data_IF_939257252162
#
_entry.id   IF_939257252162
#
_cell.length_a   1.000
_cell.length_b   1.000
_cell.length_c   1.000
_cell.angle_alpha   90.00
_cell.angle_beta   90.00
_cell.angle_gamma   90.00
#
_symmetry.space_group_name_H-M   'P 1'
#
loop_
_entity.id
_entity.type
_entity.pdbx_description
1 polymer ?
#
# COMPACT_ATOMS: atom_id res chain seq x y z
N UNK A 1 -9.54 -25.34 -44.66
CA UNK A 1 -9.94 -23.72 -43.97
C UNK A 1 -10.96 -23.50 -42.92
N UNK A 2 -10.37 -23.67 -41.97
CA UNK A 2 -10.67 -22.62 -40.62
C UNK A 2 -9.58 -22.68 -39.42
N UNK A 3 -8.50 -22.11 -38.96
CA UNK A 3 -7.75 -22.06 -38.37
C UNK A 3 -8.13 -21.47 -37.02
N UNK A 4 -8.00 -22.06 -35.88
CA UNK A 4 -7.92 -21.79 -34.24
C UNK A 4 -6.86 -20.90 -34.77
N UNK A 5 -7.33 -19.23 -34.14
CA UNK A 5 -7.05 -18.72 -33.68
C UNK A 5 -6.65 -18.65 -31.80
N UNK A 6 -5.52 -19.32 -31.41
CA UNK A 6 -5.34 -18.84 -29.77
C UNK A 6 -4.77 -17.44 -30.11
N UNK A 7 -5.83 -17.30 -28.81
CA UNK A 7 -5.50 -15.82 -28.70
C UNK A 7 -5.31 -16.09 -27.37
N UNK A 8 -3.65 -16.44 -26.79
CA UNK A 8 -3.08 -16.72 -25.34
C UNK A 8 -3.36 -14.79 -25.27
N UNK A 9 -3.69 -14.59 -24.38
CA UNK A 9 -4.09 -13.27 -23.54
C UNK A 9 -2.64 -13.63 -22.69
N UNK A 10 -1.61 -12.95 -22.75
CA UNK A 10 -0.44 -12.21 -22.16
C UNK A 10 -0.73 -11.66 -21.47
N UNK A 11 -1.32 -12.46 -20.32
CA UNK A 11 -1.03 -11.67 -18.85
C UNK A 11 0.62 -12.09 -18.13
N UNK A 12 0.86 -10.35 -18.23
CA UNK A 12 2.45 -9.91 -17.78
C UNK A 12 1.77 -9.87 -15.77
N UNK A 13 1.68 -11.48 -15.64
CA UNK A 13 2.09 -11.67 -14.50
C UNK A 13 2.79 -10.52 -13.41
N UNK A 14 2.19 -9.64 -12.54
CA UNK A 14 2.90 -8.65 -11.89
C UNK A 14 3.68 -9.24 -10.88
N UNK A 15 4.59 -9.90 -11.12
CA UNK A 15 5.16 -10.65 -9.72
C UNK A 15 6.73 -10.49 -9.53
N UNK A 16 7.20 -11.04 -8.59
CA UNK A 16 8.68 -10.64 -8.46
C UNK A 16 9.21 -11.58 -7.22
N UNK A 17 10.53 -12.20 -6.80
CA UNK A 17 11.40 -12.94 -6.24
C UNK A 17 11.41 -12.11 -4.69
N UNK A 18 10.82 -12.12 -3.85
CA UNK A 18 12.10 -11.98 -2.16
C UNK A 18 12.80 -12.87 -2.16
N UNK A 19 14.26 -12.49 -2.36
CA UNK A 19 15.58 -13.20 -2.07
C UNK A 19 15.91 -13.13 -0.43
N UNK A 20 16.35 -11.41 -0.21
CA UNK A 20 16.62 -11.16 1.01
C UNK A 20 16.15 -11.77 2.19
N UNK A 21 14.56 -11.55 2.31
CA UNK A 21 13.44 -11.80 3.25
C UNK A 21 13.43 -10.48 3.96
N UNK A 22 13.38 -9.39 3.09
CA UNK A 22 13.08 -8.15 3.48
C UNK A 22 12.65 -7.04 2.33
N UNK A 23 12.25 -6.30 2.31
CA UNK A 23 11.05 -5.53 1.38
C UNK A 23 11.24 -4.14 1.71
N UNK A 24 11.61 -3.15 1.12
CA UNK A 24 11.22 -1.68 0.52
C UNK A 24 10.33 -1.53 0.15
N UNK A 25 9.35 -0.44 1.08
CA UNK A 25 7.64 -0.11 0.39
C UNK A 25 7.35 1.39 0.35
N UNK A 26 6.93 1.77 -0.20
CA UNK A 26 6.08 3.05 -0.58
C UNK A 26 6.26 4.00 -1.65
N UNK A 27 6.61 5.30 -1.78
CA UNK A 27 6.90 6.34 -2.58
C UNK A 27 8.50 6.22 -2.87
N UNK A 28 8.88 6.34 -3.87
CA UNK A 28 9.87 6.79 -4.37
C UNK A 28 11.16 6.92 -2.99
N UNK A 29 10.49 8.41 -2.45
CA UNK A 29 11.68 8.99 -0.90
C UNK A 29 11.49 7.60 -0.08
N UNK A 30 10.17 6.79 0.37
CA UNK A 30 10.06 5.90 1.12
C UNK A 30 11.36 4.60 1.04
N UNK A 31 11.08 4.44 -0.13
CA UNK A 31 11.93 3.27 -1.14
C UNK A 31 13.88 3.80 -0.55
N UNK A 32 14.05 5.09 -0.70
CA UNK A 32 15.66 5.60 -0.02
C UNK A 32 15.87 5.71 0.98
N UNK A 33 14.80 6.36 1.54
CA UNK A 33 14.60 6.09 3.00
C UNK A 33 15.08 5.01 3.72
N UNK A 34 14.23 3.87 3.53
CA UNK A 34 14.50 2.42 3.89
C UNK A 34 15.53 1.66 3.38
N UNK A 35 16.29 1.91 2.17
CA UNK A 35 17.18 1.38 1.98
C UNK A 35 18.67 2.05 3.20
N UNK A 36 18.42 3.18 3.18
CA UNK A 36 19.56 4.00 4.22
C UNK A 36 19.40 3.86 5.49
N UNK A 37 18.09 3.71 6.76
CA UNK A 37 17.47 3.15 7.19
C UNK A 37 18.17 1.26 7.63
N UNK A 38 18.24 0.76 6.12
CA UNK A 38 18.44 -0.64 6.42
C UNK A 38 19.92 -0.66 7.13
N UNK A 39 21.03 0.49 7.32
CA UNK A 39 22.09 0.17 8.28
C UNK A 39 21.73 0.30 9.99
N UNK A 40 20.76 0.34 9.92
CA UNK A 40 20.12 0.59 11.33
C UNK A 40 19.48 -0.68 12.12
N UNK A 41 19.31 -1.68 11.09
CA UNK A 41 18.53 -2.31 11.44
C UNK A 41 17.04 -2.33 12.37
N UNK A 42 16.31 -1.20 11.62
CA UNK A 42 14.66 -1.40 11.94
C UNK A 42 14.24 -1.32 10.81
N UNK A 43 12.78 -1.73 12.05
CA UNK A 43 12.10 -2.44 10.31
C UNK A 43 10.61 -1.84 11.48
N UNK A 44 9.39 -2.36 10.51
CA UNK A 44 8.36 -1.58 10.44
C UNK A 44 7.52 -3.22 11.14
N UNK A 45 6.49 -3.02 12.46
CA UNK A 45 6.20 -4.22 12.58
C UNK A 45 4.96 -3.39 13.27
N UNK A 46 4.46 -4.51 13.91
CA UNK A 46 2.89 -4.27 14.10
C UNK A 46 2.85 -3.53 15.42
N UNK A 47 4.54 -3.65 15.97
CA UNK A 47 4.89 -2.91 17.55
C UNK A 47 5.49 -1.08 17.22
N UNK A 48 6.50 -1.76 16.47
CA UNK A 48 6.94 -0.35 16.25
C UNK A 48 6.25 1.21 15.92
N UNK A 49 4.84 0.63 15.41
CA UNK A 49 4.49 1.98 15.14
C UNK A 49 3.12 2.12 15.64
N UNK A 50 3.32 3.19 17.17
CA UNK A 50 2.62 3.38 17.96
C UNK A 50 0.77 3.58 17.45
N UNK A 51 -0.27 3.21 18.61
CA UNK A 51 -1.20 3.71 19.35
C UNK A 51 -1.15 5.49 19.44
N UNK A 52 -1.99 6.31 18.88
CA UNK A 52 -1.54 8.09 19.05
C UNK A 52 -2.44 7.70 19.94
N UNK A 53 -2.25 8.99 21.65
CA UNK A 53 -3.09 8.64 22.31
C UNK A 53 -3.70 10.15 22.72
N UNK A 54 -4.47 10.42 21.26
CA UNK A 54 -5.33 11.82 21.03
C UNK A 54 -4.25 12.84 20.29
N UNK A 55 -4.52 13.49 19.77
CA UNK A 55 -3.42 14.22 18.65
C UNK A 55 -2.58 14.29 17.88
N UNK A 56 -2.79 14.13 16.48
CA UNK A 56 -1.88 14.00 15.17
C UNK A 56 -2.23 12.46 14.65
N UNK A 57 -2.60 12.82 13.11
CA UNK A 57 -2.90 11.33 12.47
C UNK A 57 -2.01 11.09 11.77
N UNK A 58 -0.84 11.70 11.68
CA UNK A 58 0.51 11.54 10.84
C UNK A 58 1.32 10.48 11.56
N UNK A 59 1.88 9.55 11.39
CA UNK A 59 2.89 8.98 11.77
C UNK A 59 4.22 8.25 11.47
N UNK A 60 4.29 9.28 10.31
CA UNK A 60 5.38 9.43 9.31
C UNK A 60 6.47 8.87 9.80
N UNK A 61 7.20 9.40 11.25
CA UNK A 61 8.43 9.59 11.92
C UNK A 61 8.28 8.32 12.43
N UNK A 62 7.54 7.20 12.17
CA UNK A 62 7.67 6.15 13.24
C UNK A 62 7.83 5.15 12.21
N UNK A 63 7.61 4.75 10.53
CA UNK A 63 8.16 4.50 9.83
C UNK A 63 9.50 4.09 9.41
N UNK A 64 9.74 3.10 8.89
CA UNK A 64 10.64 2.94 8.29
C UNK A 64 11.35 2.45 6.97
N UNK A 65 10.47 1.92 6.52
CA UNK A 65 9.98 2.13 4.54
C UNK A 65 10.70 0.58 4.48
N UNK A 66 10.96 0.01 5.82
CA UNK A 66 11.64 -1.16 5.48
C UNK A 66 10.94 -2.96 6.39
N UNK A 67 10.52 -3.64 6.17
CA UNK A 67 9.75 -4.59 6.71
C UNK A 67 10.39 -6.30 6.86
N UNK A 68 10.59 -6.83 7.60
CA UNK A 68 11.36 -8.44 7.25
C UNK A 68 9.73 -8.99 7.08
N UNK A 69 10.24 -9.91 6.02
CA UNK A 69 9.36 -10.16 4.80
C UNK A 69 8.92 -11.74 4.60
N UNK A 70 8.36 -12.43 3.99
CA UNK A 70 8.14 -13.61 3.53
C UNK A 70 8.85 -13.77 2.82
N UNK A 71 10.22 -14.81 2.41
CA UNK A 71 10.86 -15.09 1.15
C UNK A 71 10.09 -16.14 0.46
N UNK A 72 10.43 -15.56 -0.70
CA UNK A 72 9.71 -16.60 -2.30
C UNK A 72 9.01 -15.47 -2.74
N UNK A 73 7.91 -16.18 -3.81
CA UNK A 73 7.70 -15.47 -4.87
C UNK A 73 6.13 -14.55 -4.05
N UNK A 74 6.12 -13.05 -4.97
CA UNK A 74 5.66 -12.33 -4.79
C UNK A 74 4.32 -11.80 -5.53
N UNK A 75 3.19 -11.59 -5.68
CA UNK A 75 2.27 -11.27 -6.55
C UNK A 75 1.29 -10.31 -6.55
N UNK A 76 1.55 -9.32 -7.26
CA UNK A 76 0.60 -8.13 -7.17
C UNK A 76 -0.99 -8.95 -8.25
N UNK A 77 -2.26 -8.44 -7.64
CA UNK A 77 -3.35 -8.06 -8.24
C UNK A 77 -4.33 -7.21 -8.01
N UNK A 78 -5.01 -6.73 -9.33
CA UNK A 78 -6.01 -5.18 -8.77
C UNK A 78 -7.16 -6.49 -8.12
N UNK A 79 -8.06 -5.40 -7.37
CA UNK A 79 -9.11 -5.51 -6.74
C UNK A 79 -9.82 -4.13 -7.11
N UNK A 80 -11.24 -4.69 -7.60
CA UNK A 80 -12.35 -3.79 -7.65
C UNK A 80 -13.10 -3.38 -6.19
N UNK A 81 -13.83 -2.23 -6.36
CA UNK A 81 -14.59 -1.65 -5.31
C UNK A 81 -15.35 -0.52 -5.74
N UNK A 82 -16.47 -0.62 -4.78
CA UNK A 82 -17.89 0.39 -5.46
C UNK A 82 -18.49 0.20 -3.90
N UNK A 83 -18.97 1.90 -3.62
CA UNK A 83 -19.23 2.35 -2.13
C UNK A 83 -20.82 1.83 -2.35
N UNK A 84 -21.36 2.34 -4.09
CA UNK A 84 -22.77 2.04 -3.98
C UNK A 84 -23.13 1.34 -5.15
N UNK A 85 -24.24 0.71 -5.59
CA UNK A 85 -24.90 -0.77 -6.88
C UNK A 85 -24.47 0.33 -8.13
N UNK A 86 -24.91 1.44 -8.63
CA UNK A 86 -24.77 2.28 -9.32
C UNK A 86 -23.39 3.29 -9.28
N UNK A 87 -22.38 2.88 -8.77
CA UNK A 87 -21.04 3.40 -8.25
C UNK A 87 -20.27 3.15 -9.89
N UNK A 88 -20.08 3.73 -10.96
CA UNK A 88 -19.92 3.39 -11.93
C UNK A 88 -18.40 4.79 -12.55
N UNK A 89 -17.32 4.09 -12.81
CA UNK A 89 -16.75 3.34 -12.76
C UNK A 89 -16.49 2.45 -11.15
N UNK A 90 -16.14 1.48 -11.06
CA UNK A 90 -15.58 0.58 -10.08
C UNK A 90 -14.11 1.28 -9.98
N UNK A 91 -13.48 1.69 -8.60
CA UNK A 91 -12.41 2.15 -8.04
C UNK A 91 -11.34 1.02 -8.02
N UNK A 92 -10.16 0.85 -8.25
CA UNK A 92 -9.42 -0.08 -8.81
C UNK A 92 -8.35 0.11 -7.55
N UNK A 93 -7.58 -1.08 -6.39
CA UNK A 93 -6.96 -1.09 -5.69
C UNK A 93 -5.67 -2.20 -6.28
N UNK A 94 -5.16 -2.91 -5.47
CA UNK A 94 -3.58 -3.06 -5.65
C UNK A 94 -3.66 -4.63 -3.98
N UNK A 95 -3.71 -5.71 -4.34
CA UNK A 95 -3.15 -6.82 -3.41
C UNK A 95 -2.07 -7.63 -3.42
N UNK A 96 -0.54 -6.70 -2.73
CA UNK A 96 0.50 -7.18 -3.28
C UNK A 96 1.02 -8.71 -2.06
N UNK A 97 1.03 -9.70 -2.37
CA UNK A 97 1.08 -10.84 -1.59
C UNK A 97 2.29 -11.90 -1.76
N UNK A 98 2.79 -12.39 -0.75
CA UNK A 98 3.35 -13.62 -1.22
C UNK A 98 2.40 -14.92 -1.25
N UNK A 99 3.12 -16.15 -2.35
CA UNK A 99 2.03 -16.74 -2.73
C UNK A 99 1.50 -17.63 -2.18
N UNK A 100 1.97 -17.81 -0.31
CA UNK A 100 2.07 -18.96 0.15
C UNK A 100 0.28 -18.77 0.69
N UNK A 101 0.33 -17.02 0.81
CA UNK A 101 -1.17 -16.93 1.58
C UNK A 101 -2.20 -16.53 0.77
N UNK A 102 -3.15 -16.64 1.57
CA UNK A 102 -4.69 -16.10 0.54
C UNK A 102 -4.55 -14.90 0.26
N UNK A 103 -5.02 -13.97 -0.88
CA UNK A 103 -5.56 -13.20 -1.31
C UNK A 103 -6.76 -12.72 -0.42
N UNK A 104 -7.78 -13.31 -0.90
CA UNK A 104 -9.24 -12.82 -0.40
C UNK A 104 -9.59 -12.62 0.99
N UNK A 105 -8.84 -13.76 1.98
CA UNK A 105 -8.55 -14.01 3.12
C UNK A 105 -7.94 -12.37 3.45
N UNK A 106 -6.62 -12.25 3.10
CA UNK A 106 -6.21 -11.17 3.65
C UNK A 106 -6.82 -9.60 3.50
N UNK A 107 -7.20 -9.79 2.20
CA UNK A 107 -8.28 -8.25 1.72
C UNK A 107 -9.57 -8.29 2.76
N UNK A 108 -10.02 -9.56 2.85
CA UNK A 108 -11.37 -9.43 3.64
C UNK A 108 -11.03 -8.42 5.00
N UNK A 109 -9.66 -9.59 5.62
CA UNK A 109 -9.61 -8.91 6.58
C UNK A 109 -9.19 -7.34 6.88
N UNK A 110 -7.93 -6.54 6.00
CA UNK A 110 -7.94 -5.55 5.96
C UNK A 110 -9.48 -4.89 6.06
N UNK A 111 -10.42 -5.15 4.99
CA UNK A 111 -11.88 -4.70 4.50
C UNK A 111 -12.44 -4.41 6.28
N UNK A 112 -12.47 -5.50 6.83
CA UNK A 112 -12.51 -5.48 8.43
C UNK A 112 -12.33 -4.50 9.24
N UNK A 113 -10.66 -4.29 9.21
CA UNK A 113 -9.68 -3.35 9.77
C UNK A 113 -10.71 -1.82 8.93
N UNK A 114 -10.84 -2.00 7.85
CA UNK A 114 -11.15 -0.49 7.06
C UNK A 114 -10.51 0.67 7.85
N UNK A 115 -10.64 1.82 7.49
CA UNK A 115 -9.71 3.26 8.41
C UNK A 115 -9.64 3.27 9.46
N UNK A 116 -8.32 3.35 10.04
CA UNK A 116 -8.14 2.98 11.27
C UNK A 116 -6.88 3.87 11.46
N UNK A 117 -6.74 5.19 11.54
CA UNK A 117 -5.73 6.21 11.75
C UNK A 117 -4.72 5.97 13.30
N UNK A 118 -5.76 5.21 14.41
CA UNK A 118 -5.23 5.20 15.55
C UNK A 118 -5.04 4.00 15.94
N UNK A 119 -5.01 2.79 15.18
CA UNK A 119 -4.93 1.63 15.18
C UNK A 119 -5.72 0.79 15.96
N UNK A 120 -6.64 1.30 16.40
CA UNK A 120 -7.54 0.55 17.68
C UNK A 120 -8.07 -0.67 17.41
N UNK A 121 -8.29 -1.04 15.78
CA UNK A 121 -8.67 -1.98 15.35
C UNK A 121 -8.08 -3.59 16.24
N UNK A 122 -8.52 -4.46 15.99
CA UNK A 122 -8.69 -6.32 17.38
C UNK A 122 -7.63 -6.67 16.47
N UNK A 123 -7.24 -6.51 14.89
CA UNK A 123 -6.80 -7.77 14.41
C UNK A 123 -4.90 -6.57 14.22
N UNK A 124 -3.90 -6.99 15.58
CA UNK A 124 -3.11 -6.47 15.67
C UNK A 124 -1.95 -6.40 14.60
N UNK A 125 -2.40 -7.53 13.79
CA UNK A 125 -1.22 -8.26 12.73
C UNK A 125 -1.18 -7.16 11.51
N UNK A 126 -2.24 -6.39 11.30
CA UNK A 126 -2.43 -5.40 9.83
C UNK A 126 -1.87 -3.87 11.00
N UNK A 127 -1.14 -3.55 9.79
CA UNK A 127 -0.96 -2.13 10.48
C UNK A 127 -1.44 -1.25 9.27
N UNK A 128 -2.16 0.12 9.45
CA UNK A 128 -2.78 0.80 8.39
C UNK A 128 -2.02 1.78 8.31
N UNK A 129 -1.95 2.25 7.41
CA UNK A 129 -0.99 3.40 6.26
C UNK A 129 -1.93 4.75 6.04
N UNK A 130 -2.22 5.63 6.67
CA UNK A 130 -2.54 6.51 6.17
C UNK A 130 -1.99 7.62 4.99
N UNK A 131 -2.05 8.29 4.19
CA UNK A 131 -1.52 9.16 2.62
C UNK A 131 -0.18 9.88 3.09
N UNK A 132 -0.58 10.35 4.62
CA UNK A 132 0.49 11.64 5.28
C UNK A 132 2.02 10.72 5.60
N UNK A 133 1.44 9.24 5.72
CA UNK A 133 2.55 8.24 6.59
C UNK A 133 3.64 8.20 5.30
N UNK A 134 3.40 8.13 4.22
CA UNK A 134 4.22 8.07 3.07
C UNK A 134 4.03 8.90 1.47
N UNK A 135 3.74 9.88 2.09
CA UNK A 135 3.46 11.11 0.43
C UNK A 135 4.47 12.23 1.47
N UNK A 136 3.98 13.63 0.37
CA UNK A 136 4.64 14.53 -0.88
C UNK A 136 5.32 15.40 1.22
N UNK A 137 3.85 15.03 1.94
CA UNK A 137 4.55 15.85 3.16
C UNK A 137 6.20 15.16 3.97
N UNK A 138 6.77 14.18 3.35
CA UNK A 138 8.06 13.71 3.75
C UNK A 138 8.45 14.55 3.61
N UNK A 139 9.95 14.29 5.16
CA UNK A 139 11.13 15.03 4.90
C UNK A 139 12.33 15.84 3.76
N UNK A 140 11.27 17.44 4.07
CA UNK A 140 12.16 18.32 2.96
C UNK A 140 13.49 17.96 2.91
N UNK A 141 14.10 17.79 3.59
CA UNK A 141 16.21 17.61 3.97
C UNK A 141 16.10 16.20 2.89
N UNK A 142 15.22 15.82 3.25
CA UNK A 142 15.51 14.12 2.76
C UNK A 142 15.41 14.37 1.37
N UNK A 143 13.98 14.23 1.30
CA UNK A 143 13.84 15.11 -0.74
C UNK A 143 14.95 15.56 -1.28
N UNK A 144 15.63 16.82 -0.59
CA UNK A 144 16.90 17.57 -1.51
C UNK A 144 18.18 16.26 -1.67
N UNK A 145 18.33 15.14 -0.56
CA UNK A 145 19.23 14.82 -0.42
C UNK A 145 19.17 13.10 -1.90
N UNK A 146 17.56 12.92 -1.59
CA UNK A 146 17.06 11.88 -3.14
C UNK A 146 17.31 12.71 -4.51
N UNK A 147 17.02 14.16 -4.53
CA UNK A 147 17.22 14.32 -5.70
C UNK A 147 18.79 14.33 -5.90
N UNK A 148 19.93 14.84 -5.38
CA UNK A 148 21.32 15.45 -5.00
C UNK A 148 21.20 13.51 -5.48
N UNK A 149 21.03 12.65 -4.69
CA UNK A 149 21.30 11.25 -5.36
C UNK A 149 20.70 10.55 -6.59
N UNK A 150 19.93 11.21 -7.01
CA UNK A 150 19.20 10.59 -8.80
C UNK A 150 19.41 11.96 -9.36
N UNK A 151 20.05 12.99 -9.07
CA UNK A 151 20.55 13.87 -10.41
C UNK A 151 19.60 14.86 -11.01
N UNK A 152 18.95 14.81 -10.05
CA UNK A 152 17.38 15.54 -10.50
C UNK A 152 17.36 17.19 -10.17
N UNK A 153 17.33 18.42 -10.76
CA UNK A 153 17.30 19.46 -11.09
C UNK A 153 15.79 20.01 -10.96
N UNK A 154 16.00 20.32 -9.85
CA UNK A 154 14.17 21.47 -9.57
C UNK A 154 13.93 22.65 -9.98
N UNK A 155 15.10 22.60 -10.48
CA UNK A 155 15.18 24.53 -11.45
C UNK A 155 15.01 24.19 -12.88
N UNK A 156 14.41 23.44 -13.40
CA UNK A 156 13.76 23.24 -14.67
C UNK A 156 12.34 23.83 -14.47
N UNK A 157 11.93 23.99 -16.13
CA UNK A 157 10.38 24.63 -15.70
C UNK A 157 9.61 22.83 -16.52
N UNK A 158 10.45 21.88 -16.30
CA UNK A 158 9.53 20.52 -17.25
C UNK A 158 9.21 20.07 -15.90
N UNK A 159 10.08 20.55 -14.68
CA UNK A 159 10.19 19.79 -13.37
C UNK A 159 8.59 18.96 -12.63
N UNK A 160 7.89 20.13 -12.50
CA UNK A 160 6.36 20.03 -11.97
C UNK A 160 5.73 18.83 -12.23
N UNK A 161 5.46 18.47 -13.34
CA UNK A 161 4.95 17.33 -14.10
C UNK A 161 5.76 15.66 -13.95
N UNK A 162 7.26 16.04 -13.74
CA UNK A 162 8.24 14.74 -13.75
C UNK A 162 7.96 14.68 -12.12
N UNK A 163 8.16 15.58 -10.80
CA UNK A 163 8.09 15.41 -9.90
C UNK A 163 6.58 14.61 -9.02
N UNK A 164 5.58 15.47 -9.71
CA UNK A 164 4.20 15.48 -8.79
C UNK A 164 4.09 13.52 -9.87
N UNK A 165 4.10 13.16 -10.83
CA UNK A 165 4.06 11.98 -11.31
C UNK A 165 5.18 10.91 -11.04
N UNK A 166 6.11 11.24 -10.27
CA UNK A 166 7.69 10.07 -9.77
C UNK A 166 7.63 10.03 -8.38
N UNK A 167 7.14 11.03 -7.29
CA UNK A 167 6.56 11.00 -6.21
C UNK A 167 5.55 10.49 -5.59
N UNK A 168 4.59 10.62 -6.44
CA UNK A 168 2.67 10.19 -6.02
C UNK A 168 2.12 9.17 -7.11
N UNK A 169 0.81 8.80 -6.88
CA UNK A 169 -0.32 7.73 -6.89
C UNK A 169 0.11 6.68 -7.37
N UNK A 170 1.08 6.11 -6.70
CA UNK A 170 2.02 4.84 -7.14
C UNK A 170 2.44 3.89 -5.32
N UNK A 171 2.69 3.09 -5.85
CA UNK A 171 3.20 2.10 -4.21
C UNK A 171 4.50 1.60 -5.23
N UNK A 172 5.80 1.31 -4.63
CA UNK A 172 6.44 0.64 -4.67
C UNK A 172 6.74 -0.21 -3.95
N UNK A 173 7.61 -1.29 -4.26
CA UNK A 173 7.72 -2.93 -3.79
C UNK A 173 9.15 -3.17 -4.17
N UNK A 174 10.17 -3.30 -3.47
CA UNK A 174 11.81 -3.57 -3.50
C UNK A 174 12.20 -4.54 -2.83
N UNK A 175 12.62 -5.51 -2.95
CA UNK A 175 14.29 -6.72 -2.40
C UNK A 175 14.94 -5.75 -2.35
N UNK A 176 15.24 -6.18 -0.51
CA UNK A 176 16.23 -4.82 -0.05
C UNK A 176 17.67 -4.84 -0.58
N UNK A 177 18.43 -6.25 -1.35
CA UNK A 177 19.51 -6.37 -1.88
C UNK A 177 19.49 -5.99 -3.31
N UNK A 178 18.79 -5.75 -3.53
CA UNK A 178 18.55 -5.03 -5.32
C UNK A 178 18.09 -3.73 -5.17
N UNK A 179 17.61 -3.11 -4.05
CA UNK A 179 17.09 -1.67 -3.78
C UNK A 179 18.24 -0.56 -4.58
N UNK A 180 20.10 -0.88 -4.30
CA UNK A 180 20.75 -0.06 -4.63
C UNK A 180 21.25 -0.15 -5.70
N UNK A 181 20.45 -1.53 -6.27
CA UNK A 181 21.02 -1.19 -8.17
C UNK A 181 19.70 -0.37 -8.70
N UNK A 182 18.55 -0.88 -8.15
CA UNK A 182 17.35 -0.39 -9.34
C UNK A 182 17.06 1.18 -8.77
N UNK A 183 17.97 1.64 -7.38
CA UNK A 183 17.99 3.23 -7.25
C UNK A 183 18.92 3.70 -7.98
N UNK A 184 20.55 3.18 -8.51
CA UNK A 184 21.18 3.56 -9.78
C UNK A 184 20.52 3.91 -11.10
N UNK A 185 19.91 2.34 -11.09
CA UNK A 185 19.00 2.56 -12.74
C UNK A 185 18.67 4.11 -12.94
N UNK A 186 17.60 3.94 -11.90
CA UNK A 186 16.81 5.61 -11.87
C UNK A 186 17.55 6.88 -11.89
N UNK A 187 18.76 6.74 -11.63
CA UNK A 187 20.05 7.89 -11.64
C UNK A 187 20.53 8.27 -12.75
N UNK A 188 20.15 6.97 -13.81
CA UNK A 188 20.98 6.73 -15.46
C UNK A 188 19.52 7.45 -16.15
N UNK A 189 18.60 7.00 -15.80
CA UNK A 189 17.60 6.57 -16.69
C UNK A 189 15.90 6.95 -15.96
N UNK A 190 15.82 8.17 -15.34
CA UNK A 190 14.72 8.43 -14.25
C UNK A 190 13.19 8.41 -15.90
N UNK A 191 13.40 8.10 -16.71
CA UNK A 191 11.76 7.92 -17.46
C UNK A 191 11.08 6.89 -16.84
N UNK A 192 11.79 5.99 -16.74
CA UNK A 192 11.51 4.83 -15.79
C UNK A 192 10.24 5.09 -14.76
N UNK A 193 10.68 6.07 -14.42
CA UNK A 193 10.06 6.38 -12.68
C UNK A 193 8.53 7.07 -13.44
N UNK A 194 8.55 7.84 -14.96
CA UNK A 194 7.93 8.64 -15.25
C UNK A 194 6.49 8.01 -16.16
N UNK A 195 6.98 6.59 -16.47
CA UNK A 195 5.88 5.05 -16.79
C UNK A 195 4.65 5.44 -16.01
N UNK A 196 3.51 5.28 -16.78
CA UNK A 196 1.96 5.39 -16.23
C UNK A 196 1.62 4.03 -16.45
N UNK A 197 2.30 3.04 -16.47
CA UNK A 197 2.24 1.69 -16.45
C UNK A 197 2.60 1.02 -15.52
N UNK A 198 1.77 0.04 -14.64
CA UNK A 198 2.51 -0.76 -14.27
C UNK A 198 3.74 -1.25 -14.56
N UNK A 199 4.71 -2.10 -13.64
CA UNK A 199 6.04 -2.70 -13.94
C UNK A 199 6.52 -3.06 -12.95
N UNK A 200 7.56 -4.34 -13.26
CA UNK A 200 8.29 -4.85 -12.81
C UNK A 200 10.00 -4.49 -12.41
N UNK A 201 10.31 -4.70 -11.42
CA UNK A 201 11.79 -3.95 -11.60
C UNK A 201 12.40 -5.32 -11.82
N UNK A 202 13.77 -5.44 -12.68
CA UNK A 202 14.82 -6.14 -12.70
C UNK A 202 15.78 -6.15 -12.30
N UNK A 203 16.65 -6.98 -11.90
CA UNK A 203 17.89 -6.55 -11.43
C UNK A 203 19.11 -7.17 -12.28
N UNK A 204 19.66 -6.12 -12.39
CA UNK A 204 20.24 -5.91 -13.65
C UNK A 204 21.93 -6.60 -13.22
N UNK A 205 22.07 -6.67 -11.93
CA UNK A 205 23.67 -7.24 -11.76
C UNK A 205 23.58 -8.53 -11.73
N UNK A 206 22.20 -9.36 -12.46
CA UNK A 206 22.40 -11.06 -12.94
C UNK A 206 22.16 -11.05 -13.85
N UNK A 207 22.64 -11.87 -14.55
CA UNK A 207 22.22 -12.31 -16.35
C UNK A 207 20.95 -12.93 -16.38
N UNK A 208 20.13 -12.90 -14.86
CA UNK A 208 19.09 -13.73 -15.25
C UNK A 208 18.09 -13.19 -15.38
N UNK A 209 17.81 -11.62 -15.39
CA UNK A 209 17.04 -10.48 -15.05
C UNK A 209 15.95 -11.01 -14.09
N UNK A 210 15.92 -10.92 -12.75
CA UNK A 210 15.79 -11.40 -11.74
C UNK A 210 14.78 -10.06 -11.76
N UNK A 211 13.29 -10.88 -11.03
CA UNK A 211 12.46 -9.94 -11.05
C UNK A 211 12.17 -9.60 -9.64
N UNK A 212 12.92 -8.37 -8.88
CA UNK A 212 12.81 -8.22 -7.96
C UNK A 212 12.50 -7.45 -6.96
N UNK A 213 11.24 -6.70 -7.60
CA UNK A 213 10.06 -5.46 -7.36
C UNK A 213 9.17 -5.27 -7.98
N UNK A 214 7.98 -4.42 -8.02
CA UNK A 214 7.38 -3.82 -8.72
C UNK A 214 6.72 -2.39 -8.37
N UNK A 215 6.08 -1.74 -9.42
CA UNK A 215 5.51 -0.33 -8.84
C UNK A 215 4.10 -0.59 -9.46
N UNK A 216 3.27 -0.19 -8.81
CA UNK A 216 1.83 -0.54 -8.88
C UNK A 216 1.43 1.23 -9.39
N UNK A 217 0.83 1.84 -10.07
CA UNK A 217 0.09 3.45 -10.24
C UNK A 217 -1.32 3.30 -10.21
N UNK A 218 -1.93 3.83 -9.70
CA UNK A 218 -3.32 4.20 -10.04
C UNK A 218 -3.34 5.19 -11.14
N UNK A 219 -4.27 5.11 -11.77
CA UNK A 219 -4.66 6.56 -13.02
C UNK A 219 -5.26 7.56 -12.70
N UNK A 220 -6.02 7.66 -11.66
CA UNK A 220 -6.73 9.24 -11.02
C UNK A 220 -6.51 8.64 -9.16
N UNK A 221 -5.37 9.10 -8.91
CA UNK A 221 -5.00 8.91 -7.99
C UNK A 221 -5.78 10.00 -6.64
N UNK A 222 -6.71 10.11 -5.35
CA UNK A 222 -7.49 11.09 -4.80
C UNK A 222 -7.12 11.27 -3.25
N UNK A 223 -6.54 9.76 -2.62
CA UNK A 223 -5.67 9.59 -1.35
C UNK A 223 -5.75 8.12 -1.14
N UNK A 224 -4.31 7.81 -1.33
CA UNK A 224 -3.86 6.75 -0.86
C UNK A 224 -3.80 5.94 0.44
N UNK A 225 -4.53 5.26 0.43
CA UNK A 225 -4.18 4.15 1.64
C UNK A 225 -3.62 2.94 1.48
N UNK A 226 -2.97 2.61 2.59
CA UNK A 226 -2.57 1.33 2.57
C UNK A 226 -2.77 0.22 3.63
N UNK A 227 -2.84 -0.79 3.72
CA UNK A 227 -2.64 -1.73 5.04
C UNK A 227 -1.64 -3.18 4.88
N UNK A 228 -0.60 -2.98 5.82
CA UNK A 228 0.41 -3.96 5.80
C UNK A 228 -0.13 -4.52 6.96
N UNK A 229 0.59 -6.17 6.23
CA UNK A 229 -0.28 -7.16 6.63
C UNK A 229 0.96 -8.53 7.17
N UNK A 230 0.93 -8.23 8.73
CA UNK A 230 2.39 -9.58 8.93
C UNK A 230 1.81 -10.61 9.06
N UNK A 231 2.91 -11.46 9.40
CA UNK A 231 2.18 -13.16 9.63
C UNK A 231 1.84 -13.43 11.03
N UNK A 232 1.99 -12.24 12.07
CA UNK A 232 1.59 -12.33 13.98
C UNK A 232 1.51 -10.86 14.12
N UNK A 233 1.12 -10.36 15.02
CA UNK A 233 1.43 -9.21 16.08
C UNK A 233 2.61 -9.26 17.07
N UNK A 234 3.87 -9.96 16.45
CA UNK A 234 5.39 -10.39 17.51
C UNK A 234 5.59 -9.55 16.84
N UNK A 235 7.40 -9.19 17.72
CA UNK A 235 8.23 -7.72 16.52
C UNK A 235 8.72 -8.52 15.87
N UNK A 236 9.20 -9.92 15.62
CA UNK A 236 9.50 -10.57 14.51
C UNK A 236 8.80 -11.05 13.33
N UNK A 237 7.72 -10.76 13.46
CA UNK A 237 6.38 -10.88 12.26
C UNK A 237 7.08 -10.47 10.91
N UNK A 238 7.20 -11.33 10.21
CA UNK A 238 7.34 -11.09 8.77
C UNK A 238 5.95 -10.41 7.93
N UNK A 239 5.89 -9.37 6.83
CA UNK A 239 5.84 -8.96 5.64
C UNK A 239 4.94 -10.06 5.07
N UNK A 240 3.78 -10.19 4.45
CA UNK A 240 3.03 -11.49 3.87
C UNK A 240 2.40 -10.82 3.39
N UNK A 241 2.02 -9.20 3.05
CA UNK A 241 1.17 -8.68 1.86
C UNK A 241 0.90 -7.45 2.23
N UNK A 242 0.82 -6.40 1.55
CA UNK A 242 0.39 -5.17 1.16
C UNK A 242 -0.83 -4.97 0.24
N UNK A 243 -1.93 -4.49 1.51
CA UNK A 243 -3.03 -3.69 0.86
C UNK A 243 -2.83 -2.38 0.07
N UNK A 244 -2.99 -1.87 -1.20
CA UNK A 244 -2.82 -0.34 -1.65
C UNK A 244 -4.02 -0.07 -2.26
N UNK A 245 -4.81 0.88 -1.51
CA UNK A 245 -5.92 1.43 -1.94
C UNK A 245 -5.77 3.03 -2.06
N UNK A 246 -5.34 3.07 -3.68
CA UNK A 246 -5.07 4.51 -4.38
C UNK A 246 -6.07 5.22 -4.81
N UNK A 247 -7.35 4.87 -4.78
CA UNK A 247 -8.97 5.69 -4.97
C UNK A 247 -9.65 6.22 -3.73
N UNK A 248 -8.97 5.93 -2.54
CA UNK A 248 -9.97 6.28 -1.00
C UNK A 248 -11.04 5.95 -1.07
N UNK A 249 -10.97 4.28 -1.56
CA UNK A 249 -12.68 4.09 -0.76
C UNK A 249 -12.32 3.14 0.79
N UNK A 250 -11.24 3.39 1.28
CA UNK A 250 -10.88 2.32 2.02
C UNK A 250 -11.25 1.12 2.58
N UNK A 251 -11.36 0.71 1.64
CA UNK A 251 -11.68 -0.60 1.65
C UNK A 251 -13.70 -0.81 2.12
N UNK A 252 -13.99 0.22 1.93
CA UNK A 252 -15.92 -0.02 2.35
C UNK A 252 -16.23 0.32 0.40
N UNK A 253 -17.38 -0.86 1.28
CA UNK A 253 -18.20 -1.46 0.09
C UNK A 253 -17.78 -2.75 -0.31
N UNK A 254 -18.80 -3.48 -1.49
CA UNK A 254 -18.64 -4.46 -2.60
C UNK A 254 -16.65 -4.83 -2.49
N UNK A 255 -16.18 -5.68 -2.75
CA UNK A 255 -14.77 -5.42 -3.28
C UNK A 255 -15.00 -6.99 -3.76
N UNK A 256 -14.39 -6.98 -4.74
CA UNK A 256 -14.26 -7.83 -6.20
C UNK A 256 -12.64 -8.17 -6.58
N UNK A 257 -12.41 -9.63 -6.51
CA UNK A 257 -10.69 -9.62 -6.72
C UNK A 257 -11.48 -11.22 -7.40
N UNK A 258 -10.36 -11.22 -8.84
CA UNK A 258 -10.50 -12.04 -9.86
C UNK A 258 -12.24 -13.07 -10.21
N UNK A 259 -12.90 -12.10 -10.39
CA UNK A 259 -14.69 -12.22 -10.50
C UNK A 259 -15.60 -12.85 -9.19
N UNK A 260 -14.75 -12.74 -8.21
CA UNK A 260 -15.17 -13.44 -6.93
C UNK A 260 -15.29 -12.02 -5.84
N UNK A 261 -16.93 -12.31 -5.32
CA UNK A 261 -16.69 -11.52 -3.61
C UNK A 261 -15.60 -11.58 -2.76
N UNK A 262 -14.97 -11.13 -2.64
CA UNK A 262 -14.57 -10.70 -0.97
C UNK A 262 -15.05 -10.19 0.03
N UNK A 263 -15.90 -9.35 -0.56
CA UNK A 263 -16.85 -8.73 0.79
C UNK A 263 -18.42 -8.53 -0.31
N UNK A 264 -19.27 -9.15 -0.54
CA UNK A 264 -20.66 -9.28 -1.19
C UNK A 264 -21.28 -7.88 -0.77
N UNK A 265 -22.04 -7.36 -1.90
CA UNK A 265 -22.70 -6.28 -1.61
C UNK A 265 -23.63 -6.14 -0.04
N UNK A 266 -24.54 -7.61 -0.04
CA UNK A 266 -25.42 -8.03 0.92
C UNK A 266 -24.43 -7.82 2.52
N UNK A 267 -23.10 -8.41 2.38
CA UNK A 267 -22.14 -8.18 3.37
C UNK A 267 -21.96 -7.04 4.12
N UNK A 268 -21.69 -6.06 2.93
CA UNK A 268 -21.65 -4.25 3.21
C UNK A 268 -22.84 -3.45 4.02
N UNK A 269 -24.02 -3.74 3.06
CA UNK A 269 -25.35 -3.62 4.15
C UNK A 269 -26.08 -4.14 4.93
N UNK A 270 -25.37 -5.15 5.42
CA UNK A 270 -25.64 -5.33 6.80
C UNK A 270 -24.65 -4.97 7.61
N UNK A 271 -23.42 -4.77 7.26
CA UNK A 271 -22.53 -3.82 7.94
C UNK A 271 -22.49 -2.17 8.77
N UNK A 272 -23.04 -1.85 7.31
CA UNK A 272 -23.62 -0.24 7.41
C UNK A 272 -25.05 -0.39 8.39
N UNK A 273 -25.48 -1.61 7.83
CA UNK A 273 -27.15 -0.99 9.28
C UNK A 273 -26.93 -1.25 10.63
N UNK A 274 -26.20 -2.34 11.00
CA UNK A 274 -25.44 -2.19 12.55
C UNK A 274 -24.52 -1.24 12.99
N UNK A 275 -23.91 -0.90 11.99
CA UNK A 275 -23.24 0.22 12.69
C UNK A 275 -24.12 1.64 12.77
N UNK A 276 -25.17 1.96 11.75
CA UNK A 276 -26.31 2.98 12.29
C UNK A 276 -27.11 2.40 13.43
N UNK A 277 -27.42 1.09 13.32
CA UNK A 277 -28.15 0.76 14.67
C UNK A 277 -27.15 1.04 16.17
N UNK A 278 -26.06 0.68 16.26
CA UNK A 278 -25.26 1.08 17.12
C UNK A 278 -24.61 2.23 17.25
N UNK A 279 -24.45 3.65 16.51
CA UNK A 279 -24.68 4.87 16.53
C UNK A 279 -25.79 5.65 16.95
N UNK A 280 -26.94 4.64 16.42
CA UNK A 280 -27.69 5.75 17.17
C UNK A 280 -28.36 5.04 18.85
N UNK A 281 -27.99 3.61 19.08
CA UNK A 281 -27.74 3.09 20.73
C UNK A 281 -26.80 4.44 21.67
N UNK A 282 -25.88 4.60 21.02
CA UNK A 282 -24.69 5.39 21.78
C UNK A 282 -25.01 7.05 21.95
N UNK A 283 -25.54 7.34 20.76
CA UNK A 283 -26.35 8.56 20.40
C UNK A 283 -27.57 9.11 21.75
N UNK A 284 -28.71 7.77 21.66
CA UNK A 284 -29.43 7.42 23.01
C UNK A 284 -28.72 7.81 24.42
N UNK A 285 -28.12 6.74 24.68
CA UNK A 285 -27.18 6.89 26.04
C UNK A 285 -26.21 7.94 25.94
N UNK A 286 -25.79 9.16 24.91
CA UNK A 286 -25.37 10.00 25.34
C UNK A 286 -26.11 11.01 26.04
N UNK A 287 -27.70 11.05 24.92
CA UNK A 287 -28.53 11.99 25.55
C UNK A 287 -29.17 11.73 26.56
N UNK A 288 -29.30 10.84 27.20
CA UNK A 288 -29.33 9.89 28.64
C UNK A 288 -28.91 10.27 29.85
N UNK A 289 -27.43 10.26 29.46
CA UNK A 289 -25.93 10.44 30.27
C UNK A 289 -26.01 12.34 30.56
N UNK A 290 -26.21 12.89 29.28
CA UNK A 290 -26.62 14.16 29.39
C UNK A 290 -27.56 14.94 30.06
N UNK A 291 -28.46 14.08 30.24
CA UNK A 291 -29.55 14.43 31.69
C UNK A 291 -29.36 14.55 32.65
N UNK A 292 -28.75 13.50 33.18
CA UNK A 292 -27.64 13.45 34.62
C UNK A 292 -26.97 14.53 35.25
N UNK A 293 -26.45 14.97 34.31
CA UNK A 293 -25.38 16.21 34.57
C UNK A 293 -25.53 17.75 34.93
N UNK A 294 -27.23 17.68 34.76
CA UNK A 294 -28.16 19.48 34.66
C UNK A 294 -28.94 18.86 35.99
N UNK A 295 -29.18 17.85 37.32
CA UNK A 295 -29.99 18.01 38.40
C UNK A 295 -28.96 18.05 38.96
#
# INVERSE_FOLDING_TARGET
>A
MNNCSDQTSNSNHLSFHCSSGELLWGQLHCICEGYFNGRLNRYDTPQSIPELSAGGTIKQRYFNYRCRAAKGDWQAKSYQTRDTLEAEPFKSGYIIYNIHHNPVEILRRCATVGFSLYQTHSDRSIVYVNRYDWSHHHDYDFEHKIDKLLGIDRNKPDHDFFWDSSFHSRIMIIDSDSAMNIIKQWKFNTTELNQPQEKVFIDTRNESNNRVGLHLRTPKPDYELAWLVFSSDQPDSELIAIVYDGNYTSLDGQIILDEEDVVSWHEYELKEQELARRNADLLKQMQSAGRYRHN
#
